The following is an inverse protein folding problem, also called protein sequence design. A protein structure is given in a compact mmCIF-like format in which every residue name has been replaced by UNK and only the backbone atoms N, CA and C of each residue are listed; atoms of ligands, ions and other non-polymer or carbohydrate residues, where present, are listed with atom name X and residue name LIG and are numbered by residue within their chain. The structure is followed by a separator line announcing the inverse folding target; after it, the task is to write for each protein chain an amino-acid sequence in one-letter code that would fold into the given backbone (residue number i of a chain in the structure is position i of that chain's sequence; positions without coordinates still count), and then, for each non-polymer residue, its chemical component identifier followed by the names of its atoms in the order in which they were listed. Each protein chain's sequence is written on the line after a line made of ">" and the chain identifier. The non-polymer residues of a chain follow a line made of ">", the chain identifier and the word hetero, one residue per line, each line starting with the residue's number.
data_IF_624186268659
#
_entry.id   IF_624186268659
#
_cell.length_a   1.000
_cell.length_b   1.000
_cell.length_c   1.000
_cell.angle_alpha   90.00
_cell.angle_beta   90.00
_cell.angle_gamma   90.00
#
_symmetry.space_group_name_H-M   'P 1'
#
loop_
_entity.id
_entity.type
_entity.pdbx_description
1 polymer ?
#
# COMPACT_ATOMS: atom_id res chain seq x y z
N UNK A 1 17.16 -23.02 11.11
CA UNK A 1 16.27 -22.05 10.96
C UNK A 1 16.44 -21.04 9.72
N UNK A 2 15.16 -20.77 9.57
CA UNK A 2 14.81 -19.88 8.72
C UNK A 2 13.85 -18.57 9.63
N UNK A 3 13.92 -17.47 9.90
CA UNK A 3 13.17 -16.43 10.33
C UNK A 3 12.14 -15.83 9.47
N UNK A 4 10.91 -16.16 9.57
CA UNK A 4 9.76 -15.35 9.03
C UNK A 4 9.74 -13.20 9.10
N UNK A 5 9.99 -12.96 7.86
CA UNK A 5 9.76 -11.64 8.27
C UNK A 5 8.83 -10.99 7.61
N UNK A 6 7.35 -10.67 8.10
CA UNK A 6 6.49 -9.80 7.73
C UNK A 6 5.95 -8.80 7.90
N UNK A 7 6.06 -8.18 6.75
CA UNK A 7 5.16 -6.74 6.56
C UNK A 7 3.99 -6.53 6.92
N UNK A 8 3.38 -5.91 8.12
CA UNK A 8 1.82 -6.14 8.05
C UNK A 8 1.04 -4.33 8.14
N UNK A 9 1.94 -3.49 7.68
CA UNK A 9 1.43 -2.23 7.69
C UNK A 9 0.10 -1.94 7.39
N UNK A 10 -0.30 -2.75 6.49
CA UNK A 10 -1.51 -2.86 5.71
C UNK A 10 -2.63 -3.85 6.52
N UNK A 11 -2.18 -4.82 7.87
CA UNK A 11 -3.26 -5.62 8.15
C UNK A 11 -4.63 -4.93 8.89
N UNK A 12 -5.05 -3.60 8.94
CA UNK A 12 -6.20 -2.98 8.93
C UNK A 12 -6.80 -1.99 7.74
N UNK A 13 -5.96 -2.63 6.97
CA UNK A 13 -6.92 -1.31 5.75
C UNK A 13 -7.34 -2.97 4.65
N UNK A 14 -7.93 -3.54 5.29
CA UNK A 14 -8.51 -5.21 4.90
C UNK A 14 -10.34 -4.70 4.49
N UNK A 15 -10.89 -5.11 3.11
CA UNK A 15 -12.34 -4.70 2.24
C UNK A 15 -13.07 -6.09 2.95
N UNK A 16 -12.79 -6.93 2.33
CA UNK A 16 -14.38 -8.33 2.41
C UNK A 16 -13.66 -9.27 3.15
N UNK A 17 -12.43 -9.61 3.78
CA UNK A 17 -12.05 -10.49 4.29
C UNK A 17 -11.35 -9.92 5.88
N UNK A 18 -10.72 -11.17 6.37
CA UNK A 18 -9.87 -10.62 7.70
C UNK A 18 -8.68 -11.15 7.84
N UNK A 19 -7.76 -9.93 8.06
CA UNK A 19 -5.94 -10.04 7.98
C UNK A 19 -5.99 -11.38 8.80
N UNK A 20 -4.67 -12.52 8.60
CA UNK A 20 -4.12 -13.33 8.78
C UNK A 20 -2.68 -13.46 9.46
N UNK A 21 -2.46 -12.73 10.59
CA UNK A 21 -1.38 -12.53 10.53
C UNK A 21 -0.11 -13.66 11.08
N UNK A 22 1.18 -13.49 10.57
CA UNK A 22 2.02 -14.89 10.75
C UNK A 22 2.28 -14.86 11.75
N UNK A 23 2.01 -14.58 12.94
CA UNK A 23 2.57 -14.15 14.35
C UNK A 23 1.41 -15.55 15.09
N UNK A 24 0.41 -16.05 14.12
CA UNK A 24 -0.56 -17.02 14.88
C UNK A 24 -0.01 -17.95 15.56
N UNK A 25 1.40 -18.41 14.88
CA UNK A 25 1.91 -19.93 14.83
C UNK A 25 2.92 -20.08 15.82
N UNK A 26 3.74 -18.96 16.42
CA UNK A 26 4.66 -18.99 17.19
C UNK A 26 4.51 -17.24 18.25
N UNK A 27 3.79 -16.97 18.06
CA UNK A 27 3.23 -15.57 18.46
C UNK A 27 4.42 -14.36 19.27
N UNK A 28 5.30 -14.60 17.69
CA UNK A 28 6.48 -13.61 18.00
C UNK A 28 7.38 -14.41 18.72
N UNK A 29 7.86 -15.09 19.47
CA UNK A 29 8.39 -15.79 20.42
C UNK A 29 9.46 -16.49 19.74
N UNK A 30 9.68 -17.15 18.82
CA UNK A 30 10.98 -18.34 18.18
C UNK A 30 11.53 -17.28 16.94
N UNK A 31 10.26 -17.05 15.52
CA UNK A 31 10.88 -17.09 14.36
C UNK A 31 10.13 -16.04 13.44
N UNK A 32 9.11 -15.74 14.09
CA UNK A 32 8.19 -14.42 13.36
C UNK A 32 9.05 -12.88 13.81
N UNK A 33 9.04 -12.17 12.94
CA UNK A 33 8.80 -10.96 13.12
C UNK A 33 7.94 -10.32 12.34
N UNK A 34 7.44 -9.26 13.50
CA UNK A 34 6.21 -8.62 12.40
C UNK A 34 6.99 -7.12 12.56
N UNK A 35 7.06 -6.23 11.36
CA UNK A 35 7.09 -5.11 11.30
C UNK A 35 5.63 -4.46 10.94
N UNK A 36 5.37 -2.76 11.18
CA UNK A 36 4.42 -2.34 11.42
C UNK A 36 4.75 -0.70 11.73
N UNK A 37 3.62 0.12 11.65
CA UNK A 37 3.93 0.99 11.10
C UNK A 37 2.58 1.80 11.16
N UNK A 38 2.55 2.96 12.08
CA UNK A 38 1.85 4.43 12.06
C UNK A 38 1.74 5.40 10.68
N UNK A 39 2.23 4.90 9.83
CA UNK A 39 2.10 5.80 8.35
C UNK A 39 1.09 5.69 7.45
N UNK A 40 0.66 4.53 7.18
CA UNK A 40 -0.73 4.17 6.76
C UNK A 40 -1.99 4.17 7.50
N UNK A 41 -2.75 3.48 8.53
CA UNK A 41 -3.59 3.70 9.01
C UNK A 41 -3.96 4.61 9.54
N UNK A 42 -2.77 5.44 10.26
CA UNK A 42 -3.33 6.58 11.16
C UNK A 42 -3.04 7.72 10.25
N UNK A 43 -2.51 7.59 9.00
CA UNK A 43 -2.04 8.85 8.04
C UNK A 43 -0.44 9.86 8.40
N UNK A 44 0.14 9.21 9.44
CA UNK A 44 1.39 9.54 9.67
C UNK A 44 2.66 9.02 9.05
N UNK A 45 2.68 9.19 7.52
CA UNK A 45 3.53 8.62 6.91
C UNK A 45 5.23 9.59 7.11
N UNK A 46 4.77 10.96 7.35
CA UNK A 46 5.26 12.55 8.23
C UNK A 46 6.25 12.07 9.13
N UNK A 47 5.69 11.34 9.82
CA UNK A 47 6.14 11.08 11.33
C UNK A 47 7.07 10.13 11.33
N UNK A 48 7.44 9.30 10.58
CA UNK A 48 8.60 8.28 10.57
C UNK A 48 8.68 7.40 11.16
N UNK A 49 6.99 7.13 11.83
CA UNK A 49 7.14 5.74 12.87
C UNK A 49 6.59 4.67 12.83
N UNK A 50 7.82 3.42 12.67
CA UNK A 50 6.68 2.01 12.98
C UNK A 50 7.42 1.73 14.45
N UNK A 51 7.32 0.26 14.05
CA UNK A 51 7.56 -0.58 15.18
C UNK A 51 7.64 -2.20 14.65
N UNK A 52 8.78 -3.03 15.76
CA UNK A 52 8.90 -4.31 15.04
C UNK A 52 8.32 -5.23 16.61
N UNK A 53 7.75 -6.52 16.30
CA UNK A 53 7.71 -7.69 17.44
C UNK A 53 8.34 -8.83 16.69
N UNK A 54 8.98 -9.48 17.56
CA UNK A 54 9.77 -10.66 17.13
C UNK A 54 10.38 -11.39 18.59
N UNK A 55 11.37 -12.32 18.26
CA UNK A 55 12.21 -12.65 19.69
C UNK A 55 12.82 -11.56 20.38
N UNK A 56 12.37 -12.11 21.63
CA UNK A 56 13.17 -10.77 22.62
C UNK A 56 14.65 -10.34 22.88
N UNK A 57 15.81 -11.38 22.13
CA UNK A 57 17.09 -11.68 22.07
C UNK A 57 16.94 -10.58 20.60
N UNK A 58 16.52 -11.22 19.47
CA UNK A 58 16.70 -10.37 18.29
C UNK A 58 15.97 -8.89 18.72
N UNK A 59 15.24 -8.57 18.91
CA UNK A 59 14.64 -7.56 19.11
C UNK A 59 15.54 -6.41 19.92
N UNK A 60 16.02 -7.20 21.48
CA UNK A 60 17.27 -6.33 22.16
C UNK A 60 18.49 -5.82 20.93
N UNK A 61 19.13 -6.73 20.14
CA UNK A 61 19.84 -6.67 19.49
C UNK A 61 19.73 -5.25 18.10
N UNK A 62 18.84 -5.32 17.69
CA UNK A 62 18.06 -4.53 16.90
C UNK A 62 17.80 -2.78 17.78
N UNK A 63 17.75 -3.30 18.79
CA UNK A 63 17.30 -1.80 19.57
C UNK A 63 19.04 -1.29 19.89
N UNK A 64 19.94 -2.39 19.88
CA UNK A 64 20.62 -2.17 20.35
C UNK A 64 21.71 -0.89 19.26
N UNK A 65 21.75 -1.83 17.94
CA UNK A 65 21.66 -1.56 16.37
C UNK A 65 21.43 0.04 16.07
N UNK A 66 19.99 0.13 16.70
CA UNK A 66 18.95 1.62 16.49
C UNK A 66 19.77 2.73 16.86
N UNK A 67 20.40 2.15 18.23
CA UNK A 67 21.01 3.35 19.33
C UNK A 67 22.50 3.53 18.03
N UNK A 68 23.09 3.11 17.93
CA UNK A 68 24.42 3.31 16.93
C UNK A 68 24.25 4.28 15.33
N UNK A 69 22.93 3.53 14.99
CA UNK A 69 22.51 3.94 13.61
C UNK A 69 21.89 5.07 13.44
N UNK A 70 20.62 5.30 14.67
CA UNK A 70 19.87 6.82 14.32
C UNK A 70 19.68 7.36 16.31
N UNK A 71 20.37 6.85 17.08
CA UNK A 71 20.24 7.42 18.13
C UNK A 71 19.24 7.47 19.29
N UNK A 72 18.32 7.91 18.95
CA UNK A 72 16.78 8.07 19.23
C UNK A 72 15.82 8.55 18.08
N UNK A 73 14.51 7.88 18.70
CA UNK A 73 13.80 8.59 17.76
C UNK A 73 12.84 9.90 19.10
N UNK A 74 12.41 10.72 18.10
CA UNK A 74 12.10 12.21 19.22
C UNK A 74 10.63 11.44 19.88
N UNK A 75 11.08 12.10 20.85
CA UNK A 75 9.71 11.71 22.29
C UNK A 75 8.20 12.15 21.72
N UNK A 76 8.25 13.40 20.92
CA UNK A 76 6.79 13.71 20.75
C UNK A 76 6.32 12.60 19.27
N UNK A 77 7.07 12.26 18.90
CA UNK A 77 6.70 11.28 17.96
C UNK A 77 6.45 9.65 18.38
N UNK A 78 6.82 9.66 19.26
CA UNK A 78 6.44 7.92 20.20
C UNK A 78 5.17 8.64 20.92
N UNK A 79 5.45 9.71 21.81
CA UNK A 79 3.98 10.49 22.75
C UNK A 79 2.75 10.19 21.63
N UNK A 80 3.07 10.75 20.59
CA UNK A 80 1.68 10.66 19.23
C UNK A 80 1.60 9.03 19.40
N UNK A 81 2.23 8.14 19.45
CA UNK A 81 1.72 6.56 18.84
C UNK A 81 0.98 6.67 19.91
N UNK A 82 1.76 6.99 21.33
CA UNK A 82 1.03 6.44 23.01
C UNK A 82 -0.08 6.75 22.88
N UNK A 83 -1.02 8.07 22.01
CA UNK A 83 -1.59 8.43 22.33
C UNK A 83 -2.74 7.69 21.23
N UNK A 84 -2.61 8.06 20.20
CA UNK A 84 -3.37 6.92 18.84
C UNK A 84 -3.60 5.18 19.27
N UNK A 85 -2.51 4.77 19.71
CA UNK A 85 -2.41 3.55 20.27
C UNK A 85 -3.63 2.77 21.87
N UNK A 86 -3.73 4.25 22.82
CA UNK A 86 -4.54 4.32 23.76
C UNK A 86 -6.28 4.50 23.37
N UNK A 87 -6.61 5.56 22.10
CA UNK A 87 -7.70 6.35 21.72
C UNK A 87 -8.43 4.53 21.17
N UNK A 88 -7.76 3.64 20.42
CA UNK A 88 -7.93 3.21 19.58
C UNK A 88 -9.31 3.09 19.02
N UNK A 89 -9.28 4.32 17.96
CA UNK A 89 -10.73 4.79 17.41
C UNK A 89 -10.79 4.01 16.28
N UNK A 90 -11.62 2.79 16.73
CA UNK A 90 -12.28 2.16 15.47
C UNK A 90 -13.05 2.74 14.75
N UNK A 91 -14.12 3.58 14.96
CA UNK A 91 -14.51 4.59 14.12
C UNK A 91 -14.22 5.25 13.00
N UNK A 92 -13.01 5.84 13.20
CA UNK A 92 -11.87 6.39 12.56
C UNK A 92 -11.57 5.52 11.52
N UNK A 93 -10.93 4.09 11.44
CA UNK A 93 -10.92 3.05 10.97
C UNK A 93 -11.30 2.71 10.17
N UNK A 94 -13.12 2.44 10.56
CA UNK A 94 -14.24 1.78 9.79
C UNK A 94 -13.94 3.27 8.34
N UNK A 95 -14.19 4.17 8.99
CA UNK A 95 -14.36 5.40 7.98
C UNK A 95 -13.46 5.29 6.79
N UNK A 96 -12.38 5.27 7.56
CA UNK A 96 -10.68 5.33 6.06
C UNK A 96 -11.46 3.81 5.31
N UNK A 97 -11.75 2.69 5.91
CA UNK A 97 -11.88 0.98 5.05
C UNK A 97 -12.56 1.62 4.22
N UNK A 98 -14.05 2.21 4.61
CA UNK A 98 -15.24 2.41 3.98
C UNK A 98 -15.27 3.49 2.63
N UNK A 99 -13.96 4.27 3.19
CA UNK A 99 -13.99 5.40 1.60
C UNK A 99 -12.82 4.32 0.95
N UNK A 100 -11.79 4.20 1.46
CA UNK A 100 -10.71 2.96 0.35
C UNK A 100 -11.75 2.34 -0.28
N UNK A 101 -12.42 1.93 0.30
CA UNK A 101 -13.21 0.83 -0.31
C UNK A 101 -14.06 1.18 -1.82
N UNK A 102 -15.13 2.26 -1.30
CA UNK A 102 -15.48 3.05 -2.17
C UNK A 102 -14.75 3.36 -3.57
N UNK A 103 -13.20 4.43 -3.49
CA UNK A 103 -12.19 4.65 -4.05
C UNK A 103 -12.17 3.20 -5.42
N UNK A 104 -11.94 2.05 -4.24
CA UNK A 104 -11.10 1.12 -5.55
C UNK A 104 -12.76 0.46 -5.78
N UNK A 105 -13.79 0.13 -5.50
CA UNK A 105 -14.61 -0.17 -6.59
C UNK A 105 -15.01 0.87 -7.99
N UNK A 106 -14.91 2.13 -7.80
CA UNK A 106 -15.19 2.99 -8.32
C UNK A 106 -13.81 2.75 -9.62
N UNK A 107 -12.40 2.96 -9.19
CA UNK A 107 -11.69 2.46 -10.10
C UNK A 107 -11.68 1.17 -10.71
N UNK A 108 -12.28 0.36 -10.16
CA UNK A 108 -12.09 -1.03 -10.61
C UNK A 108 -13.86 -1.24 -11.56
N UNK A 109 -15.03 -0.66 -11.42
CA UNK A 109 -15.82 -0.17 -12.34
C UNK A 109 -15.48 -0.04 -13.49
N UNK A 110 -14.62 1.52 -13.20
CA UNK A 110 -14.53 2.13 -14.57
C UNK A 110 -13.13 1.51 -15.28
N UNK A 111 -12.53 1.04 -14.56
CA UNK A 111 -11.11 -0.26 -15.75
C UNK A 111 -12.19 -1.33 -16.17
N UNK A 112 -12.93 -1.86 -15.61
CA UNK A 112 -13.74 -2.98 -16.01
C UNK A 112 -13.74 -3.83 -17.64
N UNK A 113 -14.34 -2.72 -18.46
CA UNK A 113 -14.81 -2.79 -19.82
C UNK A 113 -13.34 -2.07 -20.86
N UNK A 114 -12.62 -1.40 -20.28
CA UNK A 114 -10.92 -1.36 -21.07
C UNK A 114 -10.61 -2.52 -21.74
N UNK A 115 -10.58 -2.38 -23.21
CA UNK A 115 -9.96 -3.26 -23.88
C UNK A 115 -8.60 -3.15 -23.35
N UNK A 116 -7.94 -4.63 -23.41
CA UNK A 116 -6.22 -4.72 -23.11
C UNK A 116 -6.02 -4.16 -21.35
N UNK A 117 -6.65 -3.81 -20.74
CA UNK A 117 -6.41 -3.92 -19.22
C UNK A 117 -7.29 -4.79 -18.04
N UNK A 118 -6.20 -5.80 -17.58
CA UNK A 118 -6.63 -6.56 -16.89
C UNK A 118 -6.46 -6.43 -15.32
N UNK A 119 -7.26 -6.12 -14.41
CA UNK A 119 -7.69 -6.07 -13.09
C UNK A 119 -7.95 -6.91 -11.73
N UNK A 120 -7.33 -7.33 -11.35
CA UNK A 120 -7.52 -8.44 -10.07
C UNK A 120 -8.18 -7.28 -8.87
N UNK A 121 -9.39 -7.54 -8.33
CA UNK A 121 -10.02 -6.97 -7.38
C UNK A 121 -9.00 -6.55 -6.06
N UNK A 122 -8.29 -5.78 -5.48
CA UNK A 122 -7.73 -5.12 -4.51
C UNK A 122 -8.37 -5.79 -3.00
N UNK A 123 -7.87 -7.13 -2.15
CA UNK A 123 -8.69 -7.49 -0.99
C UNK A 123 -8.12 -6.39 -0.10
N UNK A 124 -6.63 -5.68 -0.06
CA UNK A 124 -6.78 -4.99 0.97
C UNK A 124 -5.72 -3.76 0.20
N UNK A 125 -4.95 -2.62 1.46
CA UNK A 125 -3.92 -1.83 0.66
C UNK A 125 -4.76 -0.51 0.36
N UNK A 126 -4.25 0.52 -0.22
CA UNK A 126 -4.72 1.14 -1.48
C UNK A 126 -4.14 1.16 -3.11
N UNK A 127 -3.57 0.00 -3.63
CA UNK A 127 -3.24 -0.07 -4.29
C UNK A 127 -3.85 -0.67 -5.65
N UNK A 128 -4.00 -0.50 -6.74
CA UNK A 128 -4.49 -1.68 -7.85
C UNK A 128 -3.33 -1.68 -8.73
N UNK A 129 -3.21 -2.70 -9.25
CA UNK A 129 -2.57 -3.06 -10.23
C UNK A 129 -2.89 -3.81 -11.67
N UNK A 130 -3.02 -2.87 -12.40
CA UNK A 130 -3.52 -3.85 -13.79
C UNK A 130 -2.50 -3.68 -14.67
N UNK A 131 -2.95 -5.14 -14.95
CA UNK A 131 -2.15 -5.83 -16.51
C UNK A 131 -2.74 -4.91 -17.52
N UNK A 132 -1.63 -4.84 -18.82
CA UNK A 132 -1.56 -4.70 -19.52
C UNK A 132 -1.61 -5.67 -20.89
N UNK A 133 -2.55 -6.26 -21.45
CA UNK A 133 -2.70 -7.14 -22.38
C UNK A 133 -2.74 -6.84 -23.18
N UNK A 134 -1.56 -7.75 -24.36
CA UNK A 134 -1.20 -7.32 -25.49
C UNK A 134 -0.62 -5.76 -26.22
N UNK A 135 -0.40 -4.79 -25.37
CA UNK A 135 0.18 -3.66 -24.93
C UNK A 135 1.33 -3.87 -25.92
N UNK A 136 1.72 -2.55 -27.09
CA UNK A 136 2.80 -2.45 -27.27
C UNK A 136 3.56 -1.93 -27.06
N UNK A 137 3.23 -0.93 -25.88
CA UNK A 137 4.48 -0.04 -24.83
C UNK A 137 4.63 -0.91 -23.66
N UNK A 138 5.58 -1.01 -23.44
CA UNK A 138 6.29 -1.14 -21.99
C UNK A 138 5.35 -0.38 -20.30
N UNK A 139 5.21 -0.64 -19.57
CA UNK A 139 4.68 -0.64 -18.59
C UNK A 139 5.30 0.77 -18.30
N UNK A 140 6.79 1.38 -18.82
CA UNK A 140 7.66 2.39 -18.46
C UNK A 140 7.16 3.44 -19.30
N UNK A 141 7.11 3.17 -20.85
CA UNK A 141 6.66 3.87 -21.88
C UNK A 141 5.35 4.44 -21.35
N UNK A 142 3.98 3.30 -21.00
CA UNK A 142 2.87 3.67 -21.09
C UNK A 142 2.86 4.96 -19.69
N UNK A 143 3.55 4.46 -18.82
CA UNK A 143 3.62 5.63 -18.02
C UNK A 143 4.07 7.04 -18.20
N UNK A 144 5.33 6.78 -18.81
CA UNK A 144 5.97 8.08 -19.33
C UNK A 144 4.68 9.13 -20.07
N UNK A 145 4.37 8.11 -21.32
CA UNK A 145 3.67 8.81 -22.00
C UNK A 145 2.31 9.18 -21.47
N UNK A 146 1.46 8.25 -20.81
CA UNK A 146 -0.05 9.05 -19.85
C UNK A 146 0.31 10.12 -19.21
N UNK A 147 1.29 10.12 -18.55
CA UNK A 147 1.54 11.31 -17.47
C UNK A 147 1.85 12.27 -18.47
N UNK A 148 3.05 12.31 -19.77
CA UNK A 148 2.93 13.29 -20.38
C UNK A 148 1.32 14.46 -20.84
N UNK A 149 0.52 13.12 -21.31
CA UNK A 149 -0.57 13.42 -22.19
C UNK A 149 -1.84 14.06 -21.30
N UNK A 150 -1.80 13.25 -20.34
CA UNK A 150 -3.29 13.40 -19.10
C UNK A 150 -2.61 13.54 -17.86
N UNK A 151 -1.39 13.63 -17.52
CA UNK A 151 -1.43 14.37 -16.33
C UNK A 151 -1.35 13.37 -15.30
N UNK A 152 -1.46 11.68 -15.41
CA UNK A 152 -1.83 10.88 -14.87
C UNK A 152 -0.67 10.04 -14.07
N UNK A 153 0.30 10.32 -13.10
CA UNK A 153 1.01 9.85 -12.22
C UNK A 153 0.54 8.02 -12.32
N UNK A 154 1.57 7.20 -13.29
CA UNK A 154 0.98 5.63 -12.55
C UNK A 154 2.71 4.98 -12.51
N UNK A 155 2.97 4.10 -11.57
CA UNK A 155 4.30 3.95 -11.40
C UNK A 155 4.36 2.30 -12.02
N UNK A 156 5.49 2.43 -13.32
CA UNK A 156 5.42 0.82 -14.01
C UNK A 156 5.57 0.05 -12.92
N UNK A 157 5.14 -1.44 -13.57
CA UNK A 157 5.36 -2.54 -12.60
C UNK A 157 6.68 -3.12 -12.64
N UNK A 158 7.80 -3.06 -13.44
CA UNK A 158 8.83 -3.10 -13.77
C UNK A 158 9.67 -2.42 -12.61
N UNK A 159 9.31 -1.32 -12.18
CA UNK A 159 9.90 -1.05 -10.95
C UNK A 159 9.87 -1.93 -9.57
N UNK A 160 8.84 -2.58 -9.61
CA UNK A 160 8.82 -4.19 -8.19
C UNK A 160 9.40 -5.38 -8.75
N UNK A 161 10.14 -5.77 -9.79
CA UNK A 161 10.74 -6.68 -10.48
C UNK A 161 10.10 -6.89 -11.69
N UNK A 162 11.14 -8.39 -12.36
CA UNK A 162 11.00 -8.51 -13.71
C UNK A 162 9.64 -8.96 -14.02
N UNK A 163 8.82 -9.73 -13.17
CA UNK A 163 7.14 -10.04 -13.42
C UNK A 163 6.59 -9.20 -13.44
N UNK A 164 7.09 -7.76 -12.97
CA UNK A 164 6.17 -6.56 -12.98
C UNK A 164 6.16 -6.21 -14.53
N UNK A 165 6.92 -6.59 -15.88
CA UNK A 165 6.58 -6.05 -16.69
C UNK A 165 4.85 -6.14 -17.33
N UNK A 166 5.08 -4.67 -18.37
CA UNK A 166 3.36 -5.04 -18.66
C UNK A 166 2.61 -5.10 -17.56
N UNK A 167 2.40 -4.42 -16.52
CA UNK A 167 1.90 -3.79 -14.88
C UNK A 167 1.59 -2.56 -15.08
N UNK A 168 1.13 -2.07 -14.39
CA UNK A 168 0.95 -0.24 -13.92
C UNK A 168 0.22 -0.64 -12.59
N UNK A 169 1.22 0.15 -11.20
CA UNK A 169 0.56 0.79 -9.78
C UNK A 169 0.34 2.08 -9.80
N UNK A 170 -1.14 1.70 -9.59
CA UNK A 170 -2.13 2.89 -9.37
C UNK A 170 -2.32 2.69 -7.87
N UNK A 171 -2.30 4.20 -7.02
CA UNK A 171 -2.41 4.49 -5.73
C UNK A 171 -3.67 5.56 -5.61
N UNK A 172 -4.62 5.11 -5.10
CA UNK A 172 -5.62 5.99 -4.82
C UNK A 172 -5.88 6.26 -3.27
N UNK A 173 -5.01 6.28 -2.27
CA UNK A 173 -4.40 7.07 -1.06
C UNK A 173 -5.01 8.79 -0.88
N UNK A 174 -4.46 9.07 -1.72
CA UNK A 174 -4.45 11.11 -0.92
C UNK A 174 -5.23 11.06 -2.54
N UNK A 175 -6.42 10.89 -2.81
CA UNK A 175 -7.67 11.21 -3.99
C UNK A 175 -8.52 11.24 -3.76
N UNK A 176 -9.83 12.75 -4.05
CA UNK A 176 -10.93 12.80 -3.94
C UNK A 176 -11.53 12.00 -4.72
N UNK A 177 -12.94 11.28 -4.41
CA UNK A 177 -13.87 10.72 -5.83
C UNK A 177 -14.01 11.38 -7.00
N UNK A 178 -13.78 12.52 -6.93
CA UNK A 178 -13.88 13.22 -8.37
C UNK A 178 -12.86 13.33 -9.37
N UNK A 179 -11.86 13.74 -8.30
CA UNK A 179 -10.72 12.98 -9.33
C UNK A 179 -10.39 12.05 -9.49
N UNK A 180 -10.57 10.83 -8.61
CA UNK A 180 -10.68 9.39 -9.47
C UNK A 180 -11.40 9.66 -10.79
N UNK A 181 -12.96 10.14 -10.63
CA UNK A 181 -13.69 10.08 -12.06
C UNK A 181 -12.92 10.71 -13.20
N UNK A 182 -12.36 11.71 -12.94
CA UNK A 182 -11.58 12.48 -14.32
C UNK A 182 -10.30 11.48 -14.07
N UNK A 183 -9.92 11.01 -13.39
CA UNK A 183 -8.69 9.84 -13.83
C UNK A 183 -9.19 9.08 -14.91
N UNK A 184 -9.95 8.11 -14.35
CA UNK A 184 -10.99 6.91 -14.61
C UNK A 184 -10.46 7.59 -16.73
N UNK A 185 -11.42 8.67 -16.78
CA UNK A 185 -12.18 8.99 -18.76
C UNK A 185 -10.69 9.13 -18.91
N UNK A 186 -10.00 9.76 -18.41
CA UNK A 186 -8.44 10.79 -19.21
C UNK A 186 -7.73 9.04 -19.09
N UNK A 187 -7.38 7.78 -17.73
CA UNK A 187 -6.90 6.47 -18.44
C UNK A 187 -7.78 5.60 -19.37
N UNK A 188 -9.31 6.14 -19.76
CA UNK A 188 -9.96 5.34 -21.07
C UNK A 188 -9.96 5.98 -21.88
N UNK A 189 -9.43 7.26 -22.36
CA UNK A 189 -9.56 8.15 -23.40
C UNK A 189 -7.67 7.87 -23.73
N UNK A 190 -7.09 7.87 -23.41
CA UNK A 190 -5.40 7.95 -23.80
C UNK A 190 -5.28 6.75 -24.17
N UNK A 191 -6.08 4.96 -23.36
CA UNK A 191 -5.84 3.80 -23.70
C UNK A 191 -6.73 3.75 -25.19
N UNK A 192 -8.22 4.27 -25.46
CA UNK A 192 -8.28 3.79 -26.93
C UNK A 192 -7.86 4.77 -27.85
N UNK A 193 -6.84 5.66 -27.32
CA UNK A 193 -6.13 6.41 -28.53
C UNK A 193 -5.03 5.31 -29.21
N UNK A 194 -4.74 4.54 -28.09
CA UNK A 194 -3.64 3.72 -28.47
C UNK A 194 -3.54 2.33 -28.87
N UNK A 195 -4.70 1.60 -28.16
CA UNK A 195 -5.17 0.44 -28.35
C UNK A 195 -6.54 0.28 -29.11
#
# INVERSE_FOLDING_TARGET
>A
GLFLLTDEVYSRIIFEENHFSASYFDHCQENTIILNSFSKLYSMSGWRLGYAIGPKELIGKMGLLLQTTLSCLPAFTQMAAISVLKNNDTDYVDKLVKEYTRRRDLIMEGLKNVPGIKCIKPKGAFYIYPELENSTFSGHEYSEKILKEEGICLMPGECFGENGKGFLRLSYAQTSIDTIKIAIEKIINFHNKYY
#
